data_IF_262283187401
#
_entry.id   IF_262283187401
#
_cell.length_a   1.000
_cell.length_b   1.000
_cell.length_c   1.000
_cell.angle_alpha   90.00
_cell.angle_beta   90.00
_cell.angle_gamma   90.00
#
_symmetry.space_group_name_H-M   'P 1'
#
loop_
_entity.id
_entity.type
_entity.pdbx_description
1 polymer ?
#
# COMPACT_ATOMS: atom_id res chain seq x y z
N UNK A 1 9.76 -0.56 -18.14
CA UNK A 1 9.19 -1.62 -16.98
C UNK A 1 9.47 -0.55 -15.36
N UNK A 2 8.44 -0.28 -15.23
CA UNK A 2 8.23 0.69 -13.63
C UNK A 2 8.58 -0.82 -12.64
N UNK A 3 9.90 -0.45 -11.41
CA UNK A 3 10.12 -1.04 -10.77
C UNK A 3 8.54 -1.72 -9.67
N UNK A 4 7.95 -2.56 -9.74
CA UNK A 4 7.09 -2.31 -8.83
C UNK A 4 7.58 -3.03 -6.92
N UNK A 5 7.36 -2.08 -5.67
CA UNK A 5 8.02 -2.10 -4.81
C UNK A 5 6.47 -2.58 -3.80
N UNK A 6 6.43 -3.41 -2.61
CA UNK A 6 5.88 -3.61 -1.91
C UNK A 6 6.20 -2.73 -0.84
N UNK A 7 5.19 -2.23 -0.30
CA UNK A 7 5.15 -1.48 0.87
C UNK A 7 4.02 -2.08 2.14
N UNK A 8 3.88 -1.57 3.55
CA UNK A 8 3.38 -2.47 4.31
C UNK A 8 2.99 -1.24 5.75
N UNK A 9 2.09 -0.93 6.18
CA UNK A 9 1.30 -0.24 7.30
C UNK A 9 0.76 0.33 6.56
N UNK A 10 -0.35 1.34 7.88
CA UNK A 10 -1.65 2.11 7.50
C UNK A 10 -0.99 3.51 7.10
N UNK A 11 0.19 4.08 7.45
CA UNK A 11 0.74 5.24 7.26
C UNK A 11 1.57 5.00 5.88
N UNK A 12 2.01 3.88 5.33
CA UNK A 12 3.21 4.35 4.04
C UNK A 12 2.03 3.69 3.26
N UNK A 13 0.88 3.30 3.46
CA UNK A 13 -0.53 2.87 1.92
C UNK A 13 -0.83 3.86 1.60
N UNK A 14 -1.52 4.66 3.15
CA UNK A 14 -2.17 6.06 3.32
C UNK A 14 -1.81 7.00 2.30
N UNK A 15 -0.28 6.94 2.93
CA UNK A 15 0.45 8.46 2.49
C UNK A 15 0.68 8.34 0.96
N UNK A 16 1.25 7.33 0.58
CA UNK A 16 1.40 7.09 -0.84
C UNK A 16 0.08 6.91 -1.89
N UNK A 17 -0.87 6.57 -1.43
CA UNK A 17 -2.67 6.14 -1.90
C UNK A 17 -3.06 7.94 -2.29
N UNK A 18 -2.08 9.03 -1.44
CA UNK A 18 -3.14 10.71 -1.32
C UNK A 18 -1.83 11.36 -2.24
N UNK A 19 -0.41 10.81 -2.49
CA UNK A 19 0.98 11.36 -2.86
C UNK A 19 0.15 11.20 -4.57
N UNK A 20 0.12 12.17 -5.47
CA UNK A 20 -0.40 12.55 -6.65
C UNK A 20 1.14 11.62 -7.60
N UNK A 21 1.96 11.61 -7.44
CA UNK A 21 3.23 10.67 -7.97
C UNK A 21 3.68 9.80 -6.87
N UNK A 22 3.01 8.45 -7.79
CA UNK A 22 3.47 7.10 -7.43
C UNK A 22 2.15 5.94 -7.70
N UNK A 23 2.34 5.44 -8.51
CA UNK A 23 0.55 4.60 -8.48
C UNK A 23 0.85 3.55 -7.66
N UNK A 24 0.38 3.17 -6.82
CA UNK A 24 -0.65 1.83 -5.89
C UNK A 24 -1.29 1.27 -7.04
N UNK A 25 -0.84 0.52 -7.57
CA UNK A 25 -1.50 -0.76 -8.68
C UNK A 25 -2.49 -1.74 -7.47
N UNK A 26 -2.09 -1.79 -6.28
CA UNK A 26 -2.97 -2.96 -6.06
C UNK A 26 -2.85 -2.75 -4.07
N UNK A 27 -3.78 -2.82 -3.54
CA UNK A 27 -3.76 -2.83 -1.29
C UNK A 27 -3.98 -4.08 -1.53
N UNK A 28 -3.57 -4.91 -0.39
CA UNK A 28 -3.52 -6.19 0.36
C UNK A 28 -4.10 -5.67 1.64
N UNK A 29 -5.48 -5.81 2.28
CA UNK A 29 -5.96 -5.50 3.79
C UNK A 29 -6.22 -6.84 4.37
N UNK A 30 -5.91 -6.99 5.61
CA UNK A 30 -6.42 -8.38 6.28
C UNK A 30 -8.08 -8.31 6.83
N UNK A 31 -8.55 -9.45 5.70
CA UNK A 31 -9.96 -9.88 6.01
C UNK A 31 -10.69 -9.72 7.01
N UNK A 32 -10.06 -9.67 8.17
CA UNK A 32 -10.38 -9.85 9.36
C UNK A 32 -10.03 -8.49 10.73
N UNK A 33 -10.13 -7.18 9.44
CA UNK A 33 -10.07 -6.11 10.24
C UNK A 33 -11.45 -5.00 9.05
N UNK A 34 -12.33 -5.11 10.19
CA UNK A 34 -13.52 -4.36 10.82
C UNK A 34 -13.83 -2.70 11.02
N UNK A 35 -12.44 -2.32 11.55
CA UNK A 35 -12.49 -1.28 12.10
C UNK A 35 -12.35 0.14 11.40
N UNK A 36 -12.88 1.25 12.10
CA UNK A 36 -12.36 2.38 11.67
C UNK A 36 -11.86 2.83 10.22
N UNK A 37 -10.82 2.58 10.88
CA UNK A 37 -8.95 2.73 9.87
C UNK A 37 -9.41 2.03 8.32
N UNK A 38 -9.73 0.61 8.76
CA UNK A 38 -9.68 -0.43 7.52
C UNK A 38 -10.76 -0.06 6.66
N UNK A 39 -12.20 0.44 7.16
CA UNK A 39 -13.09 1.11 6.46
C UNK A 39 -12.79 3.12 5.80
N UNK A 40 -12.21 3.44 6.65
CA UNK A 40 -11.35 5.07 5.87
C UNK A 40 -10.36 4.46 4.96
N UNK A 41 -9.76 3.58 4.72
CA UNK A 41 -8.72 2.84 3.80
C UNK A 41 -9.11 2.43 2.65
N UNK A 42 -10.39 1.76 2.88
CA UNK A 42 -11.20 1.70 1.65
C UNK A 42 -12.16 2.40 1.05
N UNK A 43 -13.18 3.38 1.79
CA UNK A 43 -13.52 4.73 1.00
C UNK A 43 -12.62 5.51 0.01
N UNK A 44 -10.97 5.63 0.88
CA UNK A 44 -9.88 6.45 0.01
C UNK A 44 -9.49 4.97 -1.17
N UNK A 45 -9.54 4.53 -1.40
CA UNK A 45 -9.02 3.35 -2.06
C UNK A 45 -9.93 3.78 -3.49
N UNK A 46 -11.14 3.34 -3.07
CA UNK A 46 -12.36 3.44 -4.03
C UNK A 46 -12.30 4.66 -5.06
N UNK A 47 -12.14 5.94 -3.98
CA UNK A 47 -12.63 7.44 -4.92
C UNK A 47 -10.95 7.31 -5.32
N UNK A 48 -10.04 6.69 -5.16
CA UNK A 48 -8.78 6.72 -6.33
C UNK A 48 -8.74 5.56 -7.21
N UNK A 49 -9.87 4.90 -7.17
CA UNK A 49 -10.09 3.61 -8.38
C UNK A 49 -9.01 2.75 -7.82
N UNK A 50 -8.47 2.67 -6.51
CA UNK A 50 -7.54 1.55 -6.65
C UNK A 50 -7.81 0.16 -5.86
N UNK A 51 -7.91 -1.18 -6.46
CA UNK A 51 -8.44 -2.28 -6.13
C UNK A 51 -7.70 -2.69 -4.86
N UNK A 52 -8.79 -2.95 -3.99
CA UNK A 52 -8.37 -3.73 -2.52
C UNK A 52 -8.92 -5.28 -2.57
N UNK A 53 -7.76 -5.96 -2.49
CA UNK A 53 -7.91 -7.13 -1.71
C UNK A 53 -8.21 -7.55 -0.66
N UNK A 54 -8.82 -8.29 0.27
CA UNK A 54 -8.95 -9.40 1.09
C UNK A 54 -8.48 -10.50 1.48
N UNK A 55 -7.04 -10.41 2.11
CA UNK A 55 -6.21 -11.34 2.50
C UNK A 55 -6.39 -12.07 3.60
N UNK A 56 -6.05 -13.22 4.29
CA UNK A 56 -5.79 -13.41 5.56
C UNK A 56 -4.03 -13.17 6.07
N UNK A 57 -3.78 -12.93 7.38
CA UNK A 57 -2.60 -12.43 7.62
C UNK A 57 -1.17 -13.22 7.57
N UNK A 58 -1.56 -14.73 7.68
CA UNK A 58 -0.14 -14.95 7.06
C UNK A 58 0.27 -15.14 5.26
N UNK A 59 -0.72 -14.34 4.17
CA UNK A 59 -0.49 -13.77 3.33
C UNK A 59 0.26 -12.45 3.15
N UNK A 60 -0.35 -11.81 4.56
CA UNK A 60 0.44 -10.44 4.58
C UNK A 60 2.01 -10.98 5.07
N UNK A 61 2.14 -12.01 5.68
CA UNK A 61 3.59 -11.96 6.80
C UNK A 61 4.44 -12.75 5.60
N UNK A 62 3.62 -13.53 4.87
CA UNK A 62 4.59 -14.02 3.63
C UNK A 62 5.37 -13.58 2.50
N UNK A 63 4.11 -11.81 1.93
CA UNK A 63 4.58 -10.70 1.35
C UNK A 63 5.46 -10.02 1.98
N UNK A 64 5.47 -9.21 3.23
CA UNK A 64 6.34 -8.39 3.78
C UNK A 64 7.40 -9.09 4.81
N UNK A 65 7.34 -10.43 4.12
CA UNK A 65 8.44 -10.89 5.13
C UNK A 65 8.83 -11.04 6.39
N UNK A 66 7.33 -11.34 7.19
CA UNK A 66 6.94 -11.43 8.14
C UNK A 66 7.66 -9.73 8.99
N UNK A 67 7.61 -8.52 8.50
CA UNK A 67 8.08 -7.70 9.01
C UNK A 67 6.41 -7.05 9.44
N UNK A 68 6.86 -5.89 10.44
CA UNK A 68 5.38 -5.62 11.14
C UNK A 68 4.23 -4.95 10.06
N UNK A 69 3.26 -5.50 9.59
CA UNK A 69 2.42 -4.75 8.69
C UNK A 69 0.94 -4.22 9.14
N UNK A 70 0.95 -4.35 10.04
CA UNK A 70 -0.54 -4.23 10.77
C UNK A 70 -1.76 -4.15 10.06
N UNK A 71 -1.88 -5.25 9.21
CA UNK A 71 -2.86 -6.03 8.66
C UNK A 71 -3.10 -5.37 7.25
N UNK A 72 -2.06 -4.70 6.62
CA UNK A 72 -2.24 -3.95 5.67
C UNK A 72 -0.82 -4.00 4.81
N UNK A 73 -0.97 -3.86 3.44
CA UNK A 73 0.92 -3.95 2.47
C UNK A 73 -0.20 -3.38 1.00
N UNK A 74 0.55 -2.93 0.43
CA UNK A 74 0.56 -2.29 -1.24
C UNK A 74 1.38 -2.53 -2.31
N UNK A 75 0.99 -2.50 -3.46
CA UNK A 75 2.11 -2.44 -4.68
C UNK A 75 2.40 -1.55 -5.17
N UNK A 76 3.51 -0.73 -5.15
CA UNK A 76 3.76 0.51 -5.37
C UNK A 76 4.66 0.43 -6.87
N UNK A 77 4.46 1.98 -8.27
CA UNK A 77 5.23 2.00 -8.61
C UNK A 77 6.29 2.47 -7.89
N UNK A 78 7.82 1.94 -7.97
CA UNK A 78 8.81 2.89 -7.73
C UNK A 78 9.11 4.75 -8.57
N UNK A 79 8.30 5.79 -8.24
CA UNK A 79 8.84 6.65 -8.91
C UNK A 79 10.53 6.50 -8.36
N UNK A 80 10.88 6.71 -9.71
CA UNK A 80 12.48 6.92 -9.93
C UNK A 80 12.36 8.27 -9.42
N UNK A 81 12.52 8.74 -8.32
CA UNK A 81 13.04 10.58 -7.95
C UNK A 81 14.45 11.11 -8.80
N UNK A 82 13.94 11.96 -9.56
CA UNK A 82 15.78 12.24 -10.20
C UNK A 82 16.32 12.54 -9.19
N UNK A 83 17.31 11.92 -9.37
CA UNK A 83 18.56 12.21 -8.12
C UNK A 83 19.15 13.78 -8.54
N UNK A 84 18.59 14.54 -7.66
CA UNK A 84 19.23 15.94 -7.67
C UNK A 84 20.61 15.45 -7.43
N UNK A 85 21.66 15.56 -8.27
CA UNK A 85 22.61 15.70 -8.09
C UNK A 85 23.21 17.05 -8.27
N UNK A 86 23.17 17.52 -6.68
CA UNK A 86 23.56 18.74 -6.31
C UNK A 86 25.67 19.09 -6.66
N UNK A 87 25.84 19.51 -7.63
CA UNK A 87 27.21 20.32 -7.81
C UNK A 87 27.98 20.74 -6.54
#
# INVERSE_FOLDING_TARGET
MSELQLIHGFHAVISRLRQREGVVREIFLDASRHDRRAKDLLSLAESRGVRVMQVDAKRLDGMTGQARHQGIAARVEAVRMPTHVED
#
